data_IF_955687083801
#
_entry.id   IF_955687083801
#
_cell.length_a   1.000
_cell.length_b   1.000
_cell.length_c   1.000
_cell.angle_alpha   90.00
_cell.angle_beta   90.00
_cell.angle_gamma   90.00
#
_symmetry.space_group_name_H-M   'P 1'
#
loop_
_entity.id
_entity.type
_entity.pdbx_description
1 polymer ?
#
# COMPACT_ATOMS: atom_id res chain seq x y z
N UNK A 1 -14.64 -23.99 11.78
CA UNK A 1 -14.72 -22.34 12.97
C UNK A 1 -14.66 -21.87 11.85
N UNK A 2 -16.38 -20.94 11.79
CA UNK A 2 -16.53 -19.81 11.10
C UNK A 2 -15.33 -18.71 11.11
N UNK A 3 -14.58 -18.54 10.21
CA UNK A 3 -13.54 -17.34 9.99
C UNK A 3 -14.03 -16.25 10.37
N UNK A 4 -13.47 -15.70 11.15
CA UNK A 4 -13.79 -14.07 11.79
C UNK A 4 -13.69 -13.22 10.71
N UNK A 5 -14.44 -12.30 10.20
CA UNK A 5 -14.89 -11.30 9.23
C UNK A 5 -13.53 -10.91 9.30
N UNK A 6 -12.94 -9.94 8.76
CA UNK A 6 -11.96 -8.48 8.99
C UNK A 6 -12.66 -7.79 9.33
N UNK A 7 -11.84 -6.62 10.48
CA UNK A 7 -12.77 -5.63 10.49
C UNK A 7 -11.77 -4.63 10.01
N UNK A 8 -12.39 -3.52 9.01
CA UNK A 8 -11.66 -2.56 8.21
C UNK A 8 -11.99 -1.31 8.65
N UNK A 9 -10.87 -0.59 9.23
CA UNK A 9 -11.61 1.43 9.61
C UNK A 9 -11.48 1.73 8.00
N UNK A 10 -12.36 2.39 8.29
CA UNK A 10 -12.23 3.93 6.93
C UNK A 10 -12.10 5.14 7.16
N UNK A 11 -11.40 6.32 7.16
CA UNK A 11 -11.73 6.98 7.23
C UNK A 11 -11.96 8.32 6.64
N UNK A 12 -12.89 9.02 7.33
CA UNK A 12 -13.83 10.15 5.96
C UNK A 12 -12.66 11.18 5.23
N UNK A 13 -11.35 11.09 5.86
CA UNK A 13 -10.94 12.08 4.93
C UNK A 13 -10.73 13.51 5.35
N UNK A 14 -10.58 14.34 4.11
CA UNK A 14 -11.19 16.00 4.41
C UNK A 14 -12.63 16.22 4.08
N UNK A 15 -13.64 16.34 5.25
CA UNK A 15 -14.85 16.11 4.66
C UNK A 15 -15.90 17.15 3.59
N UNK A 16 -14.78 18.20 3.11
CA UNK A 16 -15.60 19.00 2.19
C UNK A 16 -14.66 18.54 0.80
N UNK A 17 -13.91 17.16 0.94
CA UNK A 17 -13.50 16.60 -0.43
C UNK A 17 -14.25 15.26 -1.17
N UNK A 18 -13.85 15.02 -1.70
CA UNK A 18 -14.31 13.58 -2.19
C UNK A 18 -14.41 12.65 -1.89
N UNK A 19 -14.04 12.62 -0.25
CA UNK A 19 -14.08 11.06 0.82
C UNK A 19 -15.10 10.62 1.06
N UNK A 20 -16.24 11.06 1.56
CA UNK A 20 -17.84 10.68 1.62
C UNK A 20 -18.11 10.07 0.89
N UNK A 21 -18.14 10.84 -0.58
CA UNK A 21 -18.60 10.18 -1.62
C UNK A 21 -18.18 8.95 -2.04
N UNK A 22 -17.01 8.96 -2.52
CA UNK A 22 -16.41 7.99 -2.71
C UNK A 22 -16.41 6.58 -1.83
N UNK A 23 -16.48 6.63 -0.14
CA UNK A 23 -16.77 5.89 0.75
C UNK A 23 -18.20 5.28 0.67
N UNK A 24 -19.27 6.12 0.05
CA UNK A 24 -20.59 5.86 0.02
C UNK A 24 -21.24 5.17 -1.04
N UNK A 25 -20.41 5.54 -2.19
CA UNK A 25 -20.62 4.71 -3.53
C UNK A 25 -19.90 3.19 -3.14
N UNK A 26 -18.55 3.55 -2.94
CA UNK A 26 -17.56 1.91 -2.70
C UNK A 26 -18.51 0.74 -1.57
N UNK A 27 -19.43 1.30 -0.78
CA UNK A 27 -20.07 0.57 0.07
C UNK A 27 -21.65 0.48 0.36
N UNK A 28 -22.61 1.40 -1.18
CA UNK A 28 -23.68 1.51 -1.17
C UNK A 28 -23.95 -0.32 -2.08
N UNK A 29 -23.08 -1.22 -2.49
CA UNK A 29 -23.28 -2.53 -2.91
C UNK A 29 -23.58 -3.25 -1.16
N UNK A 30 -24.43 -4.28 -0.86
CA UNK A 30 -24.58 -4.97 0.17
C UNK A 30 -24.01 -5.35 0.40
N UNK A 31 -23.29 -6.76 -0.83
CA UNK A 31 -22.05 -7.97 -0.94
C UNK A 31 -20.50 -6.55 -0.25
N UNK A 32 -20.74 -6.00 0.08
CA UNK A 32 -19.38 -5.71 0.98
C UNK A 32 -19.18 -5.75 2.21
N UNK A 33 -20.48 -5.74 2.76
CA UNK A 33 -20.65 -6.31 4.40
C UNK A 33 -20.89 -7.96 4.37
N UNK A 34 -20.71 -8.47 3.39
CA UNK A 34 -20.31 -9.94 3.15
C UNK A 34 -19.15 -10.12 3.22
N UNK A 35 -17.77 -9.20 2.67
CA UNK A 35 -16.55 -9.60 2.75
C UNK A 35 -15.92 -9.25 3.92
N UNK A 36 -15.92 -8.38 4.51
CA UNK A 36 -15.99 -7.57 5.94
C UNK A 36 -16.84 -6.64 6.44
N UNK A 37 -16.07 -6.31 7.77
CA UNK A 37 -16.99 -5.54 8.74
C UNK A 37 -16.80 -4.10 8.48
N UNK A 38 -17.57 -3.14 7.64
CA UNK A 38 -16.90 -1.91 7.54
C UNK A 38 -16.79 -1.38 9.01
N UNK A 39 -15.70 -0.01 9.25
CA UNK A 39 -16.11 0.74 10.28
C UNK A 39 -15.18 2.00 9.71
N UNK A 40 -16.45 2.95 9.84
CA UNK A 40 -16.32 4.46 9.49
C UNK A 40 -15.63 5.62 10.29
N UNK A 41 -14.66 5.95 10.68
CA UNK A 41 -14.79 7.25 10.82
C UNK A 41 -14.75 8.14 10.54
N UNK A 42 -15.70 9.25 11.18
CA UNK A 42 -16.07 10.55 10.58
C UNK A 42 -17.44 10.76 11.17
N UNK A 43 -17.92 12.00 11.08
CA UNK A 43 -18.68 13.14 11.49
C UNK A 43 -20.09 12.20 10.75
N UNK A 44 -21.03 12.54 11.52
CA UNK A 44 -22.31 11.72 11.23
C UNK A 44 -23.42 13.27 10.86
N UNK A 45 -22.67 14.14 10.81
CA UNK A 45 -23.69 15.45 9.94
C UNK A 45 -22.98 15.31 8.60
N UNK A 46 -21.71 14.89 8.42
CA UNK A 46 -20.88 15.30 6.76
C UNK A 46 -21.64 13.72 6.32
N UNK A 47 -21.65 12.47 7.18
CA UNK A 47 -22.41 11.48 6.70
C UNK A 47 -23.74 11.47 6.66
N UNK A 48 -24.53 12.19 6.84
CA UNK A 48 -26.07 12.62 6.52
C UNK A 48 -26.41 13.47 5.35
N UNK A 49 -25.41 14.43 5.42
CA UNK A 49 -25.18 15.49 3.72
C UNK A 49 -25.00 14.84 3.00
N UNK A 50 -23.84 14.31 2.64
CA UNK A 50 -23.39 13.22 1.47
C UNK A 50 -24.67 12.49 1.41
N UNK A 51 -25.22 11.44 2.49
CA UNK A 51 -26.22 10.35 1.71
C UNK A 51 -27.19 11.12 0.90
N UNK A 52 -27.72 12.14 1.83
CA UNK A 52 -28.77 12.92 0.97
C UNK A 52 -28.60 13.51 -0.26
N UNK A 53 -27.46 13.78 -1.08
CA UNK A 53 -26.80 14.47 -1.86
C UNK A 53 -27.02 13.92 -3.37
N UNK A 54 -25.95 12.20 -2.46
CA UNK A 54 -25.89 11.00 -3.54
C UNK A 54 -27.38 10.77 -4.00
N UNK A 55 -27.87 10.91 -5.67
CA UNK A 55 -28.82 10.42 -6.44
C UNK A 55 -28.13 9.16 -6.76
N UNK A 56 -27.75 8.51 -7.41
CA UNK A 56 -26.98 7.15 -7.73
C UNK A 56 -27.18 5.80 -7.08
N UNK A 57 -26.88 5.83 -5.81
CA UNK A 57 -26.47 4.77 -4.76
C UNK A 57 -27.68 4.57 -3.75
N UNK A 58 -27.99 3.47 -3.53
CA UNK A 58 -28.90 3.30 -2.40
C UNK A 58 -28.25 3.55 -1.39
N UNK A 59 -29.28 4.23 -0.49
CA UNK A 59 -28.59 5.06 1.01
C UNK A 59 -28.20 3.84 1.71
N UNK A 60 -26.78 4.05 2.23
CA UNK A 60 -25.98 3.57 2.86
C UNK A 60 -26.36 3.68 4.42
N UNK A 61 -26.94 2.96 5.09
CA UNK A 61 -27.34 2.86 6.63
C UNK A 61 -26.53 2.75 7.47
N UNK A 62 -26.09 3.41 8.44
CA UNK A 62 -24.90 3.58 9.55
C UNK A 62 -25.41 2.87 10.97
N UNK A 63 -24.68 1.79 11.57
CA UNK A 63 -25.06 1.44 12.90
C UNK A 63 -24.08 2.25 13.60
N UNK A 64 -24.83 3.27 14.91
CA UNK A 64 -23.20 4.26 15.66
C UNK A 64 -22.74 2.85 16.62
N UNK A 65 -21.46 3.32 16.57
CA UNK A 65 -20.24 2.71 17.55
C UNK A 65 -19.43 3.85 18.11
N UNK A 66 -19.31 3.03 19.61
CA UNK A 66 -18.31 4.23 20.57
C UNK A 66 -17.01 4.25 20.10
N UNK A 67 -16.72 2.74 19.30
CA UNK A 67 -15.26 2.60 18.56
C UNK A 67 -15.69 1.17 17.77
N UNK A 68 -14.08 0.53 17.23
CA UNK A 68 -14.65 -0.58 16.79
C UNK A 68 -14.69 -1.77 17.59
N UNK A 69 -14.53 -2.02 18.64
CA UNK A 69 -14.70 -3.07 19.19
C UNK A 69 -16.35 -3.66 19.53
N UNK A 70 -16.75 -2.06 18.98
CA UNK A 70 -18.65 -2.43 19.12
C UNK A 70 -19.29 -2.53 17.82
N UNK A 71 -18.54 -2.77 16.74
CA UNK A 71 -18.53 -3.02 15.09
C UNK A 71 -18.91 -4.60 14.93
N UNK A 72 -20.68 -4.84 14.45
CA UNK A 72 -21.26 -6.16 14.04
C UNK A 72 -21.26 -6.07 13.08
N UNK A 73 -20.94 -7.17 12.68
CA UNK A 73 -20.89 -7.97 11.67
C UNK A 73 -22.72 -7.68 10.07
N UNK A 74 -22.16 -7.27 9.11
CA UNK A 74 -23.19 -7.53 8.01
C UNK A 74 -23.94 -6.02 8.50
N UNK A 75 -23.48 -4.90 9.36
CA UNK A 75 -23.73 -3.78 9.23
C UNK A 75 -22.24 -2.87 9.17
N UNK A 76 -22.41 -1.65 8.84
CA UNK A 76 -21.48 -0.52 8.75
C UNK A 76 -21.54 0.55 9.82
N UNK A 77 -20.38 0.26 10.87
CA UNK A 77 -20.37 0.74 11.90
C UNK A 77 -19.77 2.43 11.59
N UNK A 78 -20.32 2.96 12.15
CA UNK A 78 -20.27 4.45 12.12
C UNK A 78 -19.57 5.15 13.54
N UNK A 79 -18.06 5.39 13.62
CA UNK A 79 -17.69 5.92 15.23
C UNK A 79 -17.40 7.55 14.82
N UNK A 80 -18.19 8.03 15.53
CA UNK A 80 -18.00 9.92 15.62
C UNK A 80 -16.55 10.19 16.23
N UNK A 81 -15.94 11.21 14.95
CA UNK A 81 -14.90 11.22 14.95
C UNK A 81 -14.48 12.66 14.18
N UNK A 82 -13.91 13.48 14.47
CA UNK A 82 -13.86 14.52 13.40
C UNK A 82 -15.12 15.89 12.87
N UNK A 83 -15.81 16.01 13.90
CA UNK A 83 -17.15 16.60 13.84
C UNK A 83 -16.92 17.89 12.75
N UNK A 84 -17.61 18.13 12.23
CA UNK A 84 -18.02 19.33 11.36
C UNK A 84 -19.26 19.72 11.69
N UNK A 85 -19.59 21.37 11.48
CA UNK A 85 -21.17 21.88 11.96
C UNK A 85 -21.98 21.50 10.88
N UNK A 86 -21.36 22.21 9.74
CA UNK A 86 -21.50 21.56 7.83
C UNK A 86 -21.07 21.30 7.00
N UNK A 87 -20.42 20.53 5.94
CA UNK A 87 -19.48 20.63 4.90
C UNK A 87 -19.75 21.51 4.07
N UNK A 88 -18.71 22.05 3.58
CA UNK A 88 -18.63 22.98 2.22
C UNK A 88 -18.14 22.17 1.52
N UNK A 89 -18.47 20.83 0.71
CA UNK A 89 -17.41 20.66 -0.23
C UNK A 89 -17.39 21.70 -1.66
N UNK A 90 -15.93 21.30 -1.64
CA UNK A 90 -14.62 22.40 -2.47
C UNK A 90 -14.11 23.06 -2.38
N UNK A 91 -14.43 23.18 -0.63
CA UNK A 91 -13.49 24.54 0.11
C UNK A 91 -12.72 23.80 1.27
N UNK A 92 -11.59 24.02 1.02
CA UNK A 92 -9.89 24.12 2.13
C UNK A 92 -10.23 24.83 3.01
N UNK A 93 -10.97 24.19 4.21
CA UNK A 93 -11.04 24.88 5.25
C UNK A 93 -10.30 24.32 6.72
N UNK A 94 -9.64 24.41 7.86
CA UNK A 94 -9.21 24.54 9.04
C UNK A 94 -10.23 23.86 9.88
N UNK A 95 -11.46 23.77 9.71
CA UNK A 95 -12.26 22.90 10.50
C UNK A 95 -12.06 21.65 9.69
N UNK A 96 -12.26 21.11 8.73
CA UNK A 96 -12.46 20.16 7.90
C UNK A 96 -11.09 19.24 7.87
N UNK A 97 -9.72 20.51 7.52
CA UNK A 97 -8.40 19.35 8.20
C UNK A 97 -8.35 18.96 9.42
N UNK A 98 -8.79 19.49 10.73
CA UNK A 98 -8.79 19.21 12.08
C UNK A 98 -9.96 17.77 11.90
N UNK A 99 -11.06 17.91 11.58
CA UNK A 99 -11.80 16.69 11.11
C UNK A 99 -11.78 15.54 11.07
N UNK A 100 -10.62 15.62 9.83
CA UNK A 100 -9.82 14.33 8.83
C UNK A 100 -8.50 13.91 10.04
N UNK A 101 -8.11 14.80 10.66
CA UNK A 101 -6.85 14.91 11.25
C UNK A 101 -7.44 13.58 12.79
N UNK A 102 -8.30 14.15 13.35
CA UNK A 102 -9.49 13.45 14.48
C UNK A 102 -9.94 11.96 13.91
N UNK A 103 -10.48 11.98 12.85
CA UNK A 103 -11.11 10.90 12.09
C UNK A 103 -10.20 9.45 12.01
N UNK A 104 -8.88 10.19 11.73
CA UNK A 104 -7.36 9.53 11.34
C UNK A 104 -6.89 9.27 13.10
N UNK A 105 -6.66 10.15 13.58
CA UNK A 105 -6.32 9.70 14.87
C UNK A 105 -7.28 8.36 15.48
N UNK A 106 -8.56 8.51 15.63
CA UNK A 106 -9.49 7.66 15.91
C UNK A 106 -9.04 6.15 15.44
N UNK A 107 -8.91 6.44 14.25
CA UNK A 107 -9.13 4.89 13.67
C UNK A 107 -7.52 4.14 13.78
N UNK A 108 -6.64 5.10 14.19
CA UNK A 108 -5.06 4.46 14.37
C UNK A 108 -5.37 4.13 16.35
N UNK A 109 -5.63 4.80 16.96
CA UNK A 109 -6.02 3.73 18.14
C UNK A 109 -6.83 2.59 18.28
N UNK A 110 -7.79 2.64 17.83
CA UNK A 110 -8.41 1.48 17.21
C UNK A 110 -7.55 0.44 16.80
N UNK A 111 -6.61 0.51 15.87
CA UNK A 111 -5.70 -0.15 15.21
C UNK A 111 -5.22 -0.74 16.25
N UNK A 112 -4.10 -0.11 16.35
CA UNK A 112 -3.05 -0.17 17.91
C UNK A 112 -3.91 -0.60 18.74
N UNK A 113 -4.66 -1.00 19.28
CA UNK A 113 -5.54 -1.64 20.33
C UNK A 113 -5.99 -3.10 20.03
N UNK A 114 -5.42 -3.35 18.12
CA UNK A 114 -5.88 -4.44 17.69
C UNK A 114 -7.69 -5.11 17.50
N UNK A 115 -8.45 -3.72 17.61
CA UNK A 115 -9.82 -3.59 17.61
C UNK A 115 -10.46 -4.09 16.10
N UNK A 116 -8.85 -3.55 15.10
CA UNK A 116 -8.90 -3.45 13.60
C UNK A 116 -7.91 -4.13 12.86
N UNK A 117 -7.94 -4.80 11.42
CA UNK A 117 -7.37 -5.67 10.70
C UNK A 117 -6.28 -4.55 9.99
N UNK A 118 -6.84 -3.81 9.42
CA UNK A 118 -6.51 -2.85 8.57
C UNK A 118 -6.92 -1.25 8.84
N UNK A 119 -6.80 -0.55 7.97
CA UNK A 119 -7.11 1.10 8.06
C UNK A 119 -6.98 1.48 6.35
N UNK A 120 -8.32 1.54 5.89
CA UNK A 120 -7.87 2.34 4.61
C UNK A 120 -8.17 3.68 5.35
N UNK A 121 -7.85 4.82 4.09
CA UNK A 121 -7.63 6.62 4.93
C UNK A 121 -8.08 6.91 3.03
N UNK A 122 -9.46 7.68 3.90
CA UNK A 122 -9.92 8.96 2.61
C UNK A 122 -8.69 10.37 2.56
N UNK A 123 -8.48 10.55 1.64
CA UNK A 123 -7.80 11.96 1.12
C UNK A 123 -7.87 13.21 2.04
N UNK A 124 -7.07 13.80 2.38
CA UNK A 124 -7.38 14.58 2.90
C UNK A 124 -6.22 15.99 2.41
N UNK A 125 -6.70 17.56 2.88
CA UNK A 125 -5.70 18.63 1.89
C UNK A 125 -4.44 18.82 2.93
N UNK A 126 -3.38 18.40 2.53
CA UNK A 126 -1.79 18.72 3.11
C UNK A 126 -1.89 20.21 3.77
N UNK A 127 -2.61 20.98 3.34
CA UNK A 127 -2.37 22.45 4.03
C UNK A 127 -3.17 22.61 4.93
N UNK A 128 -4.49 21.88 5.08
CA UNK A 128 -5.49 22.57 6.54
C UNK A 128 -5.20 21.89 7.05
N UNK A 129 -4.67 20.41 6.86
CA UNK A 129 -4.29 19.43 8.34
C UNK A 129 -3.09 20.07 9.28
N UNK A 130 -2.20 21.18 8.78
CA UNK A 130 -1.24 21.29 9.53
C UNK A 130 -1.32 21.83 10.78
N UNK A 131 -1.12 21.56 11.64
CA UNK A 131 -1.42 22.44 13.33
C UNK A 131 -0.21 22.36 13.98
N UNK A 132 0.17 22.59 15.25
CA UNK A 132 1.06 22.74 16.19
C UNK A 132 1.06 20.79 16.52
N UNK A 133 -0.46 20.26 16.99
CA UNK A 133 -0.65 18.81 17.05
C UNK A 133 -0.50 18.12 15.86
N UNK A 134 0.21 18.27 14.59
CA UNK A 134 -0.28 17.50 13.17
C UNK A 134 1.02 17.79 12.25
N UNK A 135 2.16 17.81 11.84
CA UNK A 135 3.55 18.53 11.29
C UNK A 135 3.61 17.15 10.38
N UNK A 136 2.68 16.13 10.57
CA UNK A 136 3.58 15.43 9.09
C UNK A 136 3.08 15.88 7.78
N UNK A 137 3.94 15.82 6.71
CA UNK A 137 3.50 15.93 5.55
C UNK A 137 2.67 15.02 4.70
N UNK A 138 2.20 14.09 5.16
CA UNK A 138 1.07 13.25 4.76
C UNK A 138 1.03 11.63 5.77
N UNK A 139 -0.11 10.94 5.28
CA UNK A 139 -0.37 10.24 6.22
C UNK A 139 0.84 9.01 6.28
N UNK A 140 1.84 8.36 5.01
CA UNK A 140 2.86 7.35 5.42
C UNK A 140 3.93 7.95 6.34
N UNK A 141 4.25 9.81 6.56
CA UNK A 141 4.59 10.02 7.74
C UNK A 141 4.21 9.47 9.12
N UNK A 142 2.67 10.29 8.95
CA UNK A 142 1.95 10.30 10.50
C UNK A 142 2.33 8.58 10.94
N UNK A 143 1.73 7.54 9.65
CA UNK A 143 1.59 6.08 9.93
C UNK A 143 2.91 4.96 10.56
N UNK A 144 4.34 5.86 9.83
CA UNK A 144 5.51 5.79 10.22
C UNK A 144 6.12 6.21 11.72
N UNK A 145 5.31 6.96 12.24
CA UNK A 145 5.18 7.94 13.53
C UNK A 145 4.57 6.80 14.67
N UNK A 146 3.90 6.36 13.99
CA UNK A 146 2.46 6.02 14.88
C UNK A 146 2.78 4.04 15.24
N UNK A 147 2.99 3.37 14.07
CA UNK A 147 3.04 2.19 14.08
C UNK A 147 4.61 1.35 14.11
N UNK A 148 5.32 0.90 14.46
CA UNK A 148 6.22 -0.24 14.17
C UNK A 148 6.78 -0.22 13.03
N UNK A 149 8.11 -0.31 12.58
CA UNK A 149 8.57 -0.44 10.99
C UNK A 149 8.77 1.12 10.27
N UNK A 150 9.50 0.45 9.16
CA UNK A 150 9.86 1.65 8.43
C UNK A 150 9.27 1.76 7.17
N UNK A 151 8.14 2.95 6.88
CA UNK A 151 7.52 2.75 5.64
C UNK A 151 7.73 2.96 4.59
N UNK A 152 7.68 2.30 3.59
CA UNK A 152 7.89 2.32 1.98
C UNK A 152 6.38 2.70 1.47
N UNK A 153 6.03 3.20 0.49
CA UNK A 153 5.22 3.73 -0.32
C UNK A 153 5.15 2.76 -1.45
N UNK A 154 4.01 2.23 -1.75
CA UNK A 154 3.95 1.15 -2.77
C UNK A 154 2.71 1.44 -3.73
N UNK A 155 3.22 1.81 -4.80
CA UNK A 155 1.27 1.58 -5.69
C UNK A 155 1.53 0.52 -5.88
N UNK A 156 0.38 0.10 -6.16
CA UNK A 156 -0.50 -1.28 -6.70
C UNK A 156 -1.60 -1.05 -7.24
N UNK A 157 -1.57 -2.01 -8.17
CA UNK A 157 -3.18 -2.92 -9.16
C UNK A 157 -2.80 -3.90 -9.47
N UNK A 158 -3.68 -4.89 -10.02
CA UNK A 158 -3.40 -6.06 -10.55
C UNK A 158 -2.38 -5.46 -11.35
N UNK A 159 -1.93 -5.05 -12.16
CA UNK A 159 -1.14 -5.10 -13.41
C UNK A 159 0.52 -4.97 -12.70
N UNK A 160 0.41 -4.12 -12.07
CA UNK A 160 2.20 -3.86 -11.65
C UNK A 160 2.53 -3.20 -10.19
N UNK A 161 3.23 -3.40 -9.30
CA UNK A 161 3.64 -2.73 -7.92
C UNK A 161 5.01 -2.01 -8.14
N UNK A 162 5.09 -0.65 -7.57
CA UNK A 162 6.21 0.13 -7.91
C UNK A 162 6.53 0.81 -6.22
N UNK A 163 7.54 0.50 -6.31
CA UNK A 163 8.40 1.33 -4.83
C UNK A 163 9.11 2.08 -4.90
N UNK A 164 9.45 2.81 -4.38
CA UNK A 164 9.84 4.59 -4.64
C UNK A 164 11.57 4.40 -3.59
N UNK A 165 12.21 4.54 -4.52
CA UNK A 165 13.23 5.30 -3.32
C UNK A 165 13.57 6.82 -3.05
N UNK A 166 13.41 7.27 -3.48
CA UNK A 166 12.65 8.79 -3.27
C UNK A 166 11.62 9.15 -3.55
N UNK A 167 10.64 10.08 -2.51
CA UNK A 167 9.61 10.40 -2.75
C UNK A 167 9.33 11.63 -3.41
N UNK A 168 8.90 12.50 -1.91
CA UNK A 168 8.15 14.32 -2.22
C UNK A 168 9.70 14.83 -2.29
N UNK A 169 10.93 14.71 -2.50
CA UNK A 169 12.01 15.69 -2.61
C UNK A 169 11.88 16.71 -3.84
N UNK A 170 12.72 17.82 -4.04
CA UNK A 170 13.20 18.47 -4.85
C UNK A 170 13.85 17.50 -6.35
N UNK A 171 13.35 17.77 -7.10
CA UNK A 171 14.07 16.82 -8.65
C UNK A 171 15.73 17.20 -8.17
N UNK A 172 15.89 18.31 -8.12
CA UNK A 172 17.60 19.12 -7.86
C UNK A 172 18.29 17.75 -6.38
N UNK A 173 17.79 17.39 -5.55
CA UNK A 173 18.39 16.82 -4.59
C UNK A 173 17.92 14.91 -4.97
N UNK A 174 17.31 14.76 -6.09
CA UNK A 174 17.25 12.91 -5.95
C UNK A 174 18.95 12.15 -6.42
N UNK A 175 19.56 12.80 -6.84
CA UNK A 175 21.02 12.06 -7.43
C UNK A 175 21.47 12.01 -5.98
N UNK A 176 21.68 13.44 -4.98
CA UNK A 176 22.34 12.98 -3.54
C UNK A 176 21.53 12.46 -2.51
N UNK A 177 20.08 12.03 -2.77
CA UNK A 177 19.45 11.20 -1.97
C UNK A 177 19.07 9.86 -2.27
N UNK A 178 20.18 9.69 -3.30
CA UNK A 178 20.09 7.32 -3.88
C UNK A 178 21.41 7.63 -3.24
N UNK A 179 20.85 6.37 -2.17
CA UNK A 179 22.52 5.77 -1.88
C UNK A 179 22.65 4.30 -2.03
N UNK A 180 23.50 3.06 -1.90
CA UNK A 180 23.94 2.02 -2.33
C UNK A 180 23.07 1.70 -0.98
N UNK A 181 23.31 1.85 0.06
CA UNK A 181 22.64 1.19 1.74
C UNK A 181 20.71 1.45 1.42
N UNK A 182 20.59 2.55 1.23
CA UNK A 182 19.21 3.26 0.83
C UNK A 182 18.48 2.16 -0.13
N UNK A 183 19.34 1.71 -1.83
CA UNK A 183 18.74 1.29 -2.68
C UNK A 183 18.47 -0.40 -1.33
N UNK A 184 19.58 -1.17 -0.96
CA UNK A 184 19.99 -2.39 -0.73
C UNK A 184 18.37 -2.57 0.22
N UNK A 185 18.25 -1.33 1.11
CA UNK A 185 17.39 -1.13 2.16
C UNK A 185 15.82 -1.81 1.65
N UNK A 186 15.57 -0.68 0.60
CA UNK A 186 14.34 -0.46 0.01
C UNK A 186 14.06 -1.89 -0.91
N UNK A 187 15.04 -2.51 -1.48
CA UNK A 187 14.89 -3.36 -2.24
C UNK A 187 14.57 -4.47 -1.24
N UNK A 188 15.24 -5.07 0.20
CA UNK A 188 14.39 -5.77 0.94
C UNK A 188 13.35 -5.79 1.57
N UNK A 189 12.95 -4.17 1.67
CA UNK A 189 11.49 -4.35 2.17
C UNK A 189 10.20 -4.35 1.06
N UNK A 190 10.54 -4.13 -0.27
CA UNK A 190 9.92 -4.48 -1.44
C UNK A 190 9.92 -5.72 -1.37
N UNK A 191 10.96 -6.49 -1.25
CA UNK A 191 10.56 -8.23 -1.59
C UNK A 191 10.23 -8.82 -0.64
N UNK A 192 10.53 -8.04 0.75
CA UNK A 192 9.87 -8.77 2.12
C UNK A 192 7.71 -8.44 1.89
N UNK A 193 7.66 -6.94 1.51
CA UNK A 193 6.06 -7.09 1.00
C UNK A 193 5.58 -7.71 0.12
N UNK A 194 6.33 -8.13 -0.71
CA UNK A 194 5.96 -8.74 -2.26
C UNK A 194 5.36 -10.35 -1.50
N UNK A 195 6.70 -11.11 -0.60
CA UNK A 195 6.14 -12.00 -0.25
C UNK A 195 5.11 -12.20 0.61
N UNK A 196 4.77 -11.11 1.87
CA UNK A 196 4.19 -11.29 2.56
C UNK A 196 2.78 -10.77 2.44
N UNK A 197 2.70 -9.27 1.80
CA UNK A 197 1.40 -9.10 1.48
C UNK A 197 1.01 -9.07 0.37
N UNK A 198 1.88 -9.35 -0.47
CA UNK A 198 1.37 -9.98 -1.98
C UNK A 198 1.41 -11.17 -2.25
N UNK A 199 1.60 -12.19 -1.43
CA UNK A 199 2.00 -13.88 -1.64
C UNK A 199 3.00 -14.19 -2.88
N UNK A 200 3.63 -13.34 -3.33
CA UNK A 200 4.77 -13.89 -4.15
C UNK A 200 5.82 -14.71 -3.95
N UNK A 201 6.11 -16.23 -4.44
CA UNK A 201 7.03 -16.61 -3.36
C UNK A 201 8.49 -16.70 -3.65
N UNK A 202 9.24 -16.42 -4.67
CA UNK A 202 9.72 -15.34 -5.14
C UNK A 202 9.88 -14.39 -6.20
N UNK A 203 9.67 -13.30 -5.59
CA UNK A 203 9.46 -12.09 -6.61
C UNK A 203 10.75 -12.02 -6.82
N UNK A 204 10.87 -11.00 -8.70
CA UNK A 204 11.45 -10.81 -9.43
C UNK A 204 11.53 -9.35 -9.30
N UNK A 205 12.41 -7.94 -8.68
CA UNK A 205 12.53 -7.38 -9.09
C UNK A 205 13.01 -6.29 -9.73
N UNK A 206 12.59 -5.28 -10.68
CA UNK A 206 13.07 -4.51 -11.42
C UNK A 206 13.56 -3.34 -11.14
N UNK A 207 14.57 -3.11 -11.26
CA UNK A 207 15.17 -1.91 -10.85
C UNK A 207 15.46 -0.60 -12.05
N UNK A 208 14.78 0.40 -11.65
CA UNK A 208 15.06 1.47 -13.01
C UNK A 208 16.59 2.35 -12.80
N UNK A 209 17.00 2.62 -14.12
CA UNK A 209 18.17 3.13 -13.53
C UNK A 209 17.47 4.87 -13.55
N UNK A 210 18.52 5.61 -12.88
CA UNK A 210 18.31 7.06 -12.70
C UNK A 210 18.39 8.28 -13.88
N UNK A 211 19.30 7.53 -14.69
CA UNK A 211 19.10 8.36 -15.83
C UNK A 211 18.99 7.99 -17.09
N UNK A 212 18.94 9.17 -18.05
CA UNK A 212 18.43 8.37 -19.87
C UNK A 212 19.49 7.25 -20.14
N UNK A 213 19.14 6.27 -20.81
CA UNK A 213 19.89 5.19 -21.48
C UNK A 213 20.54 4.34 -20.07
N UNK A 214 20.44 4.32 -18.92
CA UNK A 214 20.63 3.50 -17.98
C UNK A 214 22.33 4.17 -17.98
N UNK A 215 22.64 5.67 -17.94
CA UNK A 215 23.66 6.37 -17.71
C UNK A 215 24.64 6.18 -19.09
N UNK A 216 24.43 5.08 -19.77
CA UNK A 216 25.44 4.86 -21.06
C UNK A 216 26.66 4.41 -21.10
N UNK A 217 27.27 3.82 -19.96
CA UNK A 217 28.67 3.62 -19.78
C UNK A 217 29.81 5.01 -18.81
N UNK A 218 28.57 5.70 -17.76
CA UNK A 218 28.65 6.43 -17.52
C UNK A 218 29.02 7.99 -18.41
N UNK A 219 28.96 7.80 -19.81
CA UNK A 219 28.17 9.50 -20.69
C UNK A 219 27.15 9.93 -19.82
N UNK A 220 26.50 9.64 -19.71
CA UNK A 220 25.24 10.62 -19.68
C UNK A 220 24.61 10.16 -17.89
N UNK A 221 25.75 10.60 -16.73
CA UNK A 221 25.90 10.34 -15.53
C UNK A 221 26.76 9.09 -14.93
N UNK A 222 27.29 8.96 -13.75
CA UNK A 222 27.69 7.69 -13.19
C UNK A 222 26.89 7.29 -11.70
N UNK A 223 25.58 7.38 -11.87
CA UNK A 223 25.18 6.91 -10.42
C UNK A 223 24.67 5.28 -10.76
N UNK A 224 24.45 5.25 -12.26
CA UNK A 224 24.32 3.33 -12.15
C UNK A 224 25.24 2.89 -12.34
N UNK A 225 26.64 3.04 -12.53
CA UNK A 225 27.84 2.56 -12.29
C UNK A 225 28.77 2.67 -10.68
N UNK A 226 28.26 3.86 -9.80
CA UNK A 226 28.68 4.00 -8.97
C UNK A 226 27.62 3.47 -7.29
N UNK A 227 26.76 3.45 -8.32
CA UNK A 227 25.51 3.58 -6.52
C UNK A 227 24.44 2.05 -6.89
N UNK A 228 24.13 2.43 -8.18
CA UNK A 228 22.57 1.51 -8.59
C UNK A 228 22.72 -0.02 -8.77
N UNK A 229 23.91 -0.25 -10.02
CA UNK A 229 24.27 -1.45 -10.08
C UNK A 229 24.88 -2.44 -9.19
N UNK A 230 26.18 -1.92 -7.81
CA UNK A 230 26.52 -2.04 -7.08
C UNK A 230 25.41 -2.30 -5.45
N UNK A 231 24.17 -1.69 -6.04
CA UNK A 231 23.14 -2.30 -4.73
C UNK A 231 22.48 -3.39 -5.19
N UNK A 232 22.19 -3.51 -6.55
CA UNK A 232 21.72 -4.85 -7.35
C UNK A 232 22.80 -5.88 -7.05
N UNK A 233 23.82 -5.74 -7.07
CA UNK A 233 24.44 -6.85 -6.79
C UNK A 233 24.82 -7.30 -5.14
N UNK A 234 24.71 -6.57 -4.56
CA UNK A 234 25.05 -6.38 -3.21
C UNK A 234 23.58 -7.26 -2.67
N UNK A 235 22.50 -6.70 -3.24
CA UNK A 235 21.02 -7.54 -2.86
C UNK A 235 20.86 -8.64 -3.59
N UNK A 236 21.39 -9.04 -4.40
CA UNK A 236 21.15 -10.39 -4.88
C UNK A 236 22.42 -11.46 -4.19
N UNK A 237 23.42 -10.66 -3.27
CA UNK A 237 24.33 -11.71 -2.83
C UNK A 237 23.58 -12.35 -1.20
N UNK A 238 22.07 -11.12 -0.77
CA UNK A 238 21.53 -11.21 0.31
C UNK A 238 20.35 -12.39 -0.11
N UNK A 239 20.29 -13.08 -1.71
CA UNK A 239 19.20 -13.56 -2.33
C UNK A 239 18.24 -12.91 -2.65
N UNK A 240 17.71 -11.50 -2.88
CA UNK A 240 17.06 -11.04 -3.55
C UNK A 240 17.28 -10.72 -4.74
N UNK A 241 16.71 -11.16 -5.78
CA UNK A 241 16.25 -11.42 -6.66
C UNK A 241 15.86 -9.78 -7.47
N UNK A 242 16.68 -9.11 -7.95
CA UNK A 242 16.88 -7.63 -8.55
C UNK A 242 17.45 -7.72 -9.46
N UNK A 243 17.00 -7.21 -10.63
CA UNK A 243 17.44 -7.06 -12.35
C UNK A 243 17.66 -5.33 -12.50
N UNK A 244 18.31 -5.18 -13.55
CA UNK A 244 18.87 -3.74 -13.72
C UNK A 244 20.31 -3.31 -13.92
N UNK A 245 20.11 -1.87 -13.91
CA UNK A 245 19.39 -0.43 -13.68
C UNK A 245 18.87 -0.56 -15.21
N UNK A 246 17.65 -0.62 -15.05
CA UNK A 246 16.78 -0.38 -16.58
C UNK A 246 16.46 1.40 -17.09
N UNK A 247 16.79 1.51 -18.04
CA UNK A 247 16.06 2.59 -18.97
C UNK A 247 14.47 2.67 -18.64
N UNK A 248 13.99 3.79 -17.92
CA UNK A 248 12.72 3.97 -17.37
C UNK A 248 11.71 3.12 -18.90
N UNK A 249 12.33 4.05 -20.16
CA UNK A 249 11.25 4.07 -21.09
C UNK A 249 11.49 2.59 -21.98
N UNK A 250 12.58 1.95 -21.85
CA UNK A 250 12.88 0.59 -22.51
C UNK A 250 11.65 -0.49 -21.16
N UNK A 251 11.96 -0.01 -20.06
CA UNK A 251 11.06 -1.03 -19.20
C UNK A 251 9.78 -1.11 -19.35
N UNK A 252 9.15 -0.14 -19.54
CA UNK A 252 7.42 0.36 -20.06
C UNK A 252 7.14 0.31 -21.34
N UNK A 253 8.12 0.44 -22.51
CA UNK A 253 7.63 0.79 -23.70
C UNK A 253 6.87 -0.89 -24.20
N UNK A 254 8.07 -1.50 -24.37
CA UNK A 254 8.09 -2.57 -24.89
C UNK A 254 6.95 -3.93 -23.78
N UNK A 255 6.34 -3.27 -23.20
CA UNK A 255 5.64 -4.18 -22.02
C UNK A 255 6.47 -5.22 -21.13
N UNK A 256 7.75 -4.63 -20.72
CA UNK A 256 8.98 -5.31 -20.21
C UNK A 256 8.98 -5.43 -18.67
N UNK A 257 7.95 -4.74 -17.97
CA UNK A 257 7.53 -4.51 -16.79
C UNK A 257 6.92 -5.58 -16.31
N UNK A 258 6.03 -6.66 -17.10
CA UNK A 258 5.35 -7.18 -16.99
C UNK A 258 5.96 -8.86 -16.67
N UNK A 259 7.23 -8.76 -16.67
CA UNK A 259 8.01 -9.86 -16.26
C UNK A 259 8.77 -10.05 -14.84
N UNK A 260 8.16 -8.64 -14.38
CA UNK A 260 8.82 -8.50 -12.50
C UNK A 260 7.49 -8.42 -11.91
N UNK A 261 7.31 -8.70 -10.56
CA UNK A 261 6.59 -9.13 -9.80
C UNK A 261 6.83 -7.27 -8.65
N UNK A 262 7.49 -6.82 -8.96
CA UNK A 262 7.46 -5.41 -8.47
C UNK A 262 8.66 -4.62 -8.84
N UNK A 263 8.35 -3.37 -9.15
CA UNK A 263 9.75 -1.67 -9.45
C UNK A 263 10.17 -1.33 -8.81
N UNK A 264 11.34 -0.98 -8.39
CA UNK A 264 11.68 -0.06 -7.76
C UNK A 264 12.25 1.49 -8.49
N UNK A 265 11.68 2.62 -8.62
CA UNK A 265 12.16 3.60 -9.15
C UNK A 265 13.02 4.38 -8.27
N UNK A 266 13.61 5.30 -8.92
CA UNK A 266 14.11 6.11 -8.02
C UNK A 266 13.97 7.19 -7.78
N UNK A 267 12.87 7.55 -8.16
CA UNK A 267 12.21 9.04 -8.09
C UNK A 267 10.49 8.87 -8.37
N UNK A 268 10.14 9.64 -7.61
CA UNK A 268 8.48 9.76 -7.46
C UNK A 268 7.79 9.80 -9.21
N UNK A 269 8.19 10.79 -9.88
CA UNK A 269 7.60 10.73 -11.07
C UNK A 269 7.86 9.57 -12.04
N UNK A 270 9.41 8.95 -12.06
CA UNK A 270 9.62 7.81 -12.82
C UNK A 270 8.93 7.10 -12.53
N UNK A 271 8.70 6.46 -11.57
CA UNK A 271 7.56 5.53 -10.93
C UNK A 271 6.05 5.84 -11.07
N UNK A 272 5.64 7.12 -10.59
CA UNK A 272 4.19 6.96 -10.68
C UNK A 272 3.49 7.23 -12.17
N UNK A 273 3.99 8.11 -13.03
CA UNK A 273 3.92 8.51 -14.25
C UNK A 273 3.26 7.54 -15.03
N UNK A 274 3.75 6.48 -14.98
CA UNK A 274 3.90 5.54 -15.83
C UNK A 274 2.68 4.40 -15.05
N UNK A 275 2.41 4.18 -14.19
CA UNK A 275 1.53 3.60 -13.09
C UNK A 275 0.47 4.07 -13.33
N UNK A 276 0.16 5.76 -13.18
CA UNK A 276 -1.42 6.20 -13.10
C UNK A 276 -1.54 6.14 -14.34
N UNK A 277 -0.46 5.97 -15.62
CA UNK A 277 -1.15 5.54 -17.10
C UNK A 277 -1.67 4.24 -17.37
N UNK A 278 -1.39 3.64 -16.59
CA UNK A 278 -1.57 1.59 -16.65
C UNK A 278 -3.02 1.94 -16.06
N UNK A 279 -2.35 2.41 -14.62
CA UNK A 279 -3.88 1.92 -13.46
C UNK A 279 -4.23 2.90 -12.97
N UNK A 280 -5.47 3.61 -13.64
CA UNK A 280 -5.26 5.08 -13.14
C UNK A 280 -6.69 4.93 -11.89
N UNK A 281 -7.02 3.37 -11.40
CA UNK A 281 -7.58 3.40 -10.46
C UNK A 281 -6.32 2.81 -9.45
N UNK A 282 -5.70 2.78 -9.68
CA UNK A 282 -4.53 2.35 -8.23
C UNK A 282 -4.78 2.23 -6.81
N UNK A 283 -4.23 1.55 -5.74
CA UNK A 283 -4.26 1.86 -4.41
C UNK A 283 -2.66 2.36 -3.90
N UNK A 284 -2.48 2.94 -3.05
CA UNK A 284 -1.03 3.55 -2.15
C UNK A 284 -1.25 3.03 -1.12
N UNK A 285 -0.12 1.91 -0.97
CA UNK A 285 -0.03 1.03 0.36
C UNK A 285 1.14 1.07 0.31
N UNK A 286 1.01 1.44 2.14
CA UNK A 286 2.06 1.71 3.48
C UNK A 286 2.78 0.35 3.79
N UNK A 287 3.45 0.13 2.93
CA UNK A 287 4.38 -1.28 3.21
C UNK A 287 5.64 -1.05 4.36
N UNK A 288 6.02 -2.42 4.84
CA UNK A 288 6.82 -2.37 6.07
C UNK A 288 6.47 -1.91 7.32
N UNK A 289 5.43 -1.61 7.46
CA UNK A 289 4.51 -1.65 8.37
C UNK A 289 4.46 -2.52 9.52
N UNK A 290 4.09 -2.84 10.59
CA UNK A 290 3.38 -3.80 11.60
C UNK A 290 2.01 -4.07 10.69
N UNK A 291 1.20 -2.84 10.89
CA UNK A 291 0.05 -3.01 10.54
C UNK A 291 -0.52 -2.21 9.05
N UNK A 292 -1.72 -2.74 8.98
CA UNK A 292 -2.21 -2.73 7.23
C UNK A 292 -2.80 -1.37 6.81
N UNK A 293 -1.95 -0.58 6.17
CA UNK A 293 -2.86 0.82 5.65
C UNK A 293 -2.46 1.02 4.15
N UNK A 294 -3.59 1.26 3.66
CA UNK A 294 -4.05 1.79 2.59
C UNK A 294 -4.90 2.99 2.36
N UNK A 295 -5.02 3.22 0.86
CA UNK A 295 -5.81 4.47 0.49
C UNK A 295 -5.61 4.69 -0.89
N UNK A 296 -7.23 5.33 -1.37
CA UNK A 296 -6.82 5.12 -3.19
C UNK A 296 -5.72 6.06 -3.38
N UNK A 297 -5.08 6.31 -4.85
CA UNK A 297 -4.45 7.04 -5.34
C UNK A 297 -4.86 8.33 -6.03
N UNK A 298 -6.23 8.71 -5.26
CA UNK A 298 -6.23 10.61 -5.42
C UNK A 298 -6.73 10.87 -4.76
N UNK A 299 -6.39 12.72 -4.84
CA UNK A 299 -6.63 13.60 -3.98
C UNK A 299 -8.17 13.71 -3.35
N UNK A 300 -8.16 15.01 -2.59
CA UNK A 300 -9.58 15.64 -2.19
C UNK A 300 -10.51 15.99 -3.17
N UNK A 301 -9.95 16.65 -4.57
CA UNK A 301 -10.32 16.82 -5.68
C UNK A 301 -11.74 17.44 -5.07
N UNK A 302 -11.34 19.06 -4.95
CA UNK A 302 -12.48 20.04 -4.24
C UNK A 302 -13.51 20.41 -5.62
N UNK A 303 -12.73 20.41 -6.82
CA UNK A 303 -13.21 20.72 -7.92
C UNK A 303 -14.26 19.97 -8.38
N UNK A 304 -14.61 18.92 -8.05
CA UNK A 304 -15.42 17.88 -8.05
C UNK A 304 -17.18 17.10 -6.90
N UNK A 305 -16.31 17.62 -5.98
CA UNK A 305 -17.05 17.21 -4.59
C UNK A 305 -18.13 17.74 -4.60
N UNK A 306 -19.12 16.87 -3.99
CA UNK A 306 -20.50 17.21 -3.71
C UNK A 306 -21.39 17.22 -4.79
N UNK A 307 -20.79 17.06 -6.03
CA UNK A 307 -21.23 16.79 -7.78
C UNK A 307 -21.74 15.41 -7.81
N UNK A 308 -21.28 14.73 -7.26
CA UNK A 308 -21.97 13.10 -7.71
C UNK A 308 -21.25 12.51 -8.57
N UNK A 309 -19.72 13.33 -8.79
CA UNK A 309 -18.88 13.24 -10.28
C UNK A 309 -18.02 11.89 -9.85
N UNK A 310 -17.77 11.85 -8.31
CA UNK A 310 -15.86 11.25 -7.89
C UNK A 310 -16.22 9.25 -8.54
N UNK A 311 -15.34 8.98 -8.66
CA UNK A 311 -15.55 7.32 -9.13
C UNK A 311 -14.97 6.94 -7.98
N UNK A 312 -15.69 5.70 -7.41
CA UNK A 312 -15.14 5.00 -6.47
C UNK A 312 -14.97 3.72 -7.04
N UNK A 313 -13.58 3.37 -7.65
CA UNK A 313 -13.79 2.18 -7.84
C UNK A 313 -11.98 2.03 -7.34
N UNK A 314 -10.79 3.18 -7.13
CA UNK A 314 -9.49 3.31 -6.76
C UNK A 314 -10.25 3.03 -5.19
N UNK A 315 -11.31 3.45 -4.29
CA UNK A 315 -11.30 3.25 -2.95
C UNK A 315 -12.01 2.00 -2.73
N UNK A 316 -12.81 1.32 -3.61
CA UNK A 316 -13.14 -0.05 -3.78
C UNK A 316 -11.55 -0.74 -3.37
N UNK A 317 -10.70 -0.69 -4.53
CA UNK A 317 -9.61 -1.30 -4.78
C UNK A 317 -8.21 -1.36 -3.66
N UNK A 318 -8.80 -0.05 -3.12
CA UNK A 318 -7.84 0.47 -1.69
C UNK A 318 -8.40 -0.76 -0.53
N UNK A 319 -10.05 -1.15 -0.16
CA UNK A 319 -10.32 -2.20 0.56
C UNK A 319 -10.08 -3.22 0.10
N UNK A 320 -10.09 -3.50 -1.05
CA UNK A 320 -9.79 -5.06 -1.71
C UNK A 320 -8.60 -5.48 -1.07
N UNK A 321 -7.27 -4.42 -1.20
CA UNK A 321 -6.50 -4.48 -1.22
C UNK A 321 -5.60 -4.86 0.13
N UNK A 322 -6.49 -4.16 1.22
CA UNK A 322 -6.55 -4.10 3.02
C UNK A 322 -7.10 -5.46 3.26
N UNK A 323 -7.93 -6.08 2.36
CA UNK A 323 -8.55 -7.15 3.07
C UNK A 323 -7.41 -8.38 2.57
N UNK A 324 -7.13 -8.11 1.15
CA UNK A 324 -6.14 -9.41 0.61
C UNK A 324 -4.75 -9.52 1.53
N UNK A 325 -4.00 -8.30 1.25
CA UNK A 325 -2.93 -8.22 2.81
C UNK A 325 -3.12 -9.05 3.82
N UNK A 326 -4.09 -8.39 4.60
CA UNK A 326 -4.34 -9.62 5.66
C UNK A 326 -4.47 -10.60 5.90
N UNK A 327 -5.11 -11.37 4.81
CA UNK A 327 -5.60 -12.61 4.41
C UNK A 327 -4.22 -13.22 4.16
N UNK A 328 -3.12 -12.04 2.90
CA UNK A 328 -1.82 -12.72 3.28
C UNK A 328 -0.87 -12.95 3.95
N UNK A 329 -0.78 -12.44 5.32
CA UNK A 329 -0.09 -11.78 6.28
C UNK A 329 -0.16 -13.34 7.27
N UNK A 330 -1.85 -13.13 7.68
CA UNK A 330 -2.18 -14.32 8.47
C UNK A 330 -2.14 -15.72 7.96
N UNK A 331 -2.29 -15.72 6.61
CA UNK A 331 -2.24 -17.05 6.25
C UNK A 331 -0.27 -17.85 5.69
N UNK A 332 0.28 -16.59 5.81
CA UNK A 332 1.77 -16.47 6.41
C UNK A 332 2.24 -17.22 7.38
N UNK A 333 1.54 -16.29 8.48
CA UNK A 333 1.83 -16.65 9.44
C UNK A 333 1.44 -18.41 10.04
N UNK A 334 0.70 -18.22 9.64
CA UNK A 334 0.29 -19.98 10.22
C UNK A 334 0.99 -20.71 8.94
N UNK A 335 1.27 -20.69 7.75
CA UNK A 335 2.05 -21.68 7.29
C UNK A 335 3.50 -21.64 7.77
N UNK A 336 4.25 -20.55 8.27
CA UNK A 336 5.57 -20.39 8.67
C UNK A 336 5.68 -20.54 10.03
N UNK A 337 4.80 -20.63 11.10
CA UNK A 337 4.43 -21.07 12.42
C UNK A 337 5.17 -22.40 12.95
N UNK A 338 5.31 -23.48 12.17
CA UNK A 338 5.86 -24.58 12.33
C UNK A 338 6.34 -24.94 11.56
N UNK A 339 7.32 -24.90 10.15
CA UNK A 339 8.19 -25.20 9.32
C UNK A 339 9.01 -26.44 9.44
N UNK A 340 8.82 -27.20 8.65
CA UNK A 340 9.50 -28.31 8.10
C UNK A 340 11.18 -28.36 8.44
N UNK A 341 11.66 -28.73 9.59
CA UNK A 341 12.94 -29.29 9.86
C UNK A 341 13.68 -29.79 8.70
N UNK A 342 14.73 -28.68 8.13
CA UNK A 342 16.02 -29.93 7.63
C UNK A 342 16.36 -30.73 8.30
N UNK A 343 15.88 -32.12 7.93
CA UNK A 343 16.78 -33.01 8.13
C UNK A 343 17.94 -32.95 7.11
N UNK A 344 18.82 -32.96 8.17
CA UNK A 344 20.48 -33.42 7.49
C UNK A 344 20.61 -34.88 7.29
N UNK A 345 20.87 -34.99 6.25
CA UNK A 345 20.97 -36.03 5.41
C UNK A 345 22.02 -37.15 5.96
N UNK A 346 21.86 -37.62 7.09
CA UNK A 346 23.37 -38.23 7.32
C UNK A 346 23.45 -39.34 6.52
N UNK A 347 25.41 -38.82 5.73
CA UNK A 347 25.61 -39.64 4.94
C UNK A 347 25.56 -40.83 5.89
N UNK A 348 24.72 -42.00 5.11
CA UNK A 348 24.93 -43.66 5.57
C UNK A 348 26.37 -43.58 4.71
N UNK A 349 27.36 -44.63 5.98
CA UNK A 349 28.28 -45.07 4.78
C UNK A 349 28.05 -46.23 4.23
N UNK A 350 26.62 -46.80 3.92
CA UNK A 350 26.18 -47.64 2.79
C UNK A 350 25.72 -46.52 1.36
N UNK A 351 26.01 -45.49 1.12
CA UNK A 351 25.52 -44.95 0.51
C UNK A 351 27.04 -45.23 -0.98
N UNK A 352 26.60 -46.24 -1.48
CA UNK A 352 27.58 -46.93 -2.23
C UNK A 352 27.74 -45.93 -3.69
N UNK A 353 28.95 -45.57 -4.02
CA UNK A 353 28.78 -44.38 -5.03
C UNK A 353 28.72 -45.45 -6.47
N UNK A 354 28.18 -44.91 -7.53
CA UNK A 354 27.81 -45.56 -8.44
C UNK A 354 28.80 -46.51 -9.58
N UNK A 355 30.41 -46.12 -8.82
CA UNK A 355 31.73 -46.43 -9.10
C UNK A 355 31.41 -47.79 -8.75
N UNK A 356 31.17 -47.96 -7.02
CA UNK A 356 31.47 -49.21 -6.73
C UNK A 356 30.17 -50.10 -6.61
N UNK A 357 29.15 -49.78 -7.92
CA UNK A 357 28.64 -51.06 -8.15
C UNK A 357 29.12 -52.32 -9.04
N UNK A 358 28.82 -53.32 -8.98
CA UNK A 358 29.52 -54.51 -9.96
C UNK A 358 28.74 -54.71 -10.99
N UNK A 359 29.79 -54.23 -11.68
CA UNK A 359 29.78 -54.56 -13.26
C UNK A 359 28.83 -55.81 -14.05
N UNK A 360 28.28 -55.88 -14.00
CA UNK A 360 27.20 -57.05 -15.02
C UNK A 360 28.13 -57.72 -16.18
N UNK A 361 29.16 -58.27 -16.04
CA UNK A 361 29.81 -58.94 -17.39
C UNK A 361 28.45 -58.99 -18.19
N UNK A 362 28.71 -58.39 -19.43
CA UNK A 362 27.93 -58.35 -20.93
C UNK A 362 28.23 -59.74 -21.24
N UNK A 363 27.73 -60.65 -20.97
CA UNK A 363 27.50 -61.78 -21.78
C UNK A 363 27.22 -61.73 -23.21
#
# INVERSE_FOLDING_TARGET
MSEQKLKIGITQGDPNGIGWEVILKALADPRMTELFTPVIYGSPKAAAYYRNTLRETEPVQFAPAASAAEARRGKIALVAAGEVEQPEPGRATAEAGRAAVEALRAAVRDLKAGELDAVVTGPFDKETVQSDEFSYTGHTEYFGAELEGEPMMIMCSDRLRVGLVTKHIPVSEIARSISKEKIVRDLATLRRSLVEDFGVVEPRIAVMALNPHAGDGGLVGREEEETIRPAIVEAFGQGILAFGPFAADGLFAGGGYTRYDGILAMYHDQGLAPFKTLSPDGVNFTAGLAAVRTSPDHGVAFDIAGKDQADPQSMRNAIYAAIDIVRHRRARAEWTANPLQRAEREKSNRDVSVKDLPQTDKE
#
